data_IF_015886419234
#
_entry.id   IF_015886419234
#
_cell.length_a   1.000
_cell.length_b   1.000
_cell.length_c   1.000
_cell.angle_alpha   90.00
_cell.angle_beta   90.00
_cell.angle_gamma   90.00
#
_symmetry.space_group_name_H-M   'P 1'
#
loop_
_entity.id
_entity.type
_entity.pdbx_description
1 polymer ?
#
# COMPACT_ATOMS: atom_id res chain seq x y z
N UNK A 1 -55.58 -33.27 -10.77
CA UNK A 1 -54.38 -32.76 -9.94
C UNK A 1 -54.54 -31.97 -8.95
N UNK A 2 -54.50 -32.49 -7.63
CA UNK A 2 -54.48 -31.58 -6.40
C UNK A 2 -53.01 -30.79 -6.53
N UNK A 3 -52.57 -30.23 -6.50
CA UNK A 3 -51.62 -29.14 -6.39
C UNK A 3 -51.89 -28.07 -5.72
N UNK A 4 -50.85 -28.10 -4.35
CA UNK A 4 -51.09 -27.92 -3.06
C UNK A 4 -50.69 -25.87 -3.07
N UNK A 5 -51.70 -25.13 -2.22
CA UNK A 5 -51.61 -23.87 -2.37
C UNK A 5 -50.67 -23.90 -0.65
N UNK A 6 -49.07 -23.57 -1.08
CA UNK A 6 -48.75 -23.38 0.46
C UNK A 6 -49.01 -21.56 0.94
N UNK A 7 -49.65 -21.53 1.98
CA UNK A 7 -49.49 -20.07 2.62
C UNK A 7 -48.50 -19.58 3.16
N UNK A 8 -47.74 -18.86 3.04
CA UNK A 8 -46.74 -18.28 3.85
C UNK A 8 -47.10 -17.94 5.17
N UNK A 9 -46.73 -18.79 5.68
CA UNK A 9 -46.54 -17.78 7.62
C UNK A 9 -46.12 -16.88 7.89
N UNK A 10 -46.61 -15.81 7.86
CA UNK A 10 -46.48 -14.74 8.87
C UNK A 10 -46.10 -15.31 9.90
N UNK A 11 -44.90 -15.29 10.24
CA UNK A 11 -43.97 -15.24 11.66
C UNK A 11 -44.30 -14.13 12.29
N UNK A 12 -44.81 -13.37 12.73
CA UNK A 12 -44.82 -12.14 13.78
C UNK A 12 -43.46 -12.16 14.60
N UNK A 13 -42.20 -12.04 14.42
CA UNK A 13 -41.26 -12.43 15.44
C UNK A 13 -40.90 -10.71 15.89
N UNK A 14 -41.61 -11.04 17.19
CA UNK A 14 -40.87 -9.87 17.58
C UNK A 14 -39.78 -10.27 18.44
N UNK A 15 -38.92 -9.08 17.61
CA UNK A 15 -37.47 -9.21 17.94
C UNK A 15 -37.07 -8.50 19.16
N UNK A 16 -36.82 -8.79 20.62
CA UNK A 16 -36.19 -7.95 21.68
C UNK A 16 -35.44 -7.08 21.12
N UNK A 17 -36.26 -6.03 21.25
CA UNK A 17 -35.13 -4.87 21.30
C UNK A 17 -34.11 -4.60 22.03
N UNK A 18 -33.01 -4.88 21.86
CA UNK A 18 -32.10 -4.85 22.87
C UNK A 18 -31.26 -3.65 22.95
N UNK A 19 -31.69 -2.97 23.92
CA UNK A 19 -30.79 -2.04 24.50
C UNK A 19 -29.79 -1.58 24.65
N UNK A 20 -29.05 -0.51 23.94
CA UNK A 20 -27.30 -0.15 24.25
C UNK A 20 -27.23 -0.38 25.68
N UNK A 21 -26.47 -0.85 25.86
CA UNK A 21 -25.64 -0.64 27.68
C UNK A 21 -25.07 0.55 28.01
N UNK A 22 -25.24 1.33 28.86
CA UNK A 22 -24.40 2.44 28.72
C UNK A 22 -22.69 2.06 28.66
N UNK A 23 -22.15 3.21 28.41
CA UNK A 23 -20.77 3.05 28.46
C UNK A 23 -20.06 2.91 29.61
N UNK A 24 -18.65 2.34 30.18
CA UNK A 24 -18.23 1.92 31.44
C UNK A 24 -17.78 3.63 31.60
N UNK A 25 -17.56 4.03 33.06
CA UNK A 25 -16.87 5.20 33.03
C UNK A 25 -15.56 5.34 33.23
N UNK A 26 -15.07 6.58 32.64
CA UNK A 26 -13.74 6.72 32.79
C UNK A 26 -12.94 6.71 33.86
N UNK A 27 -12.10 5.43 33.40
CA UNK A 27 -10.54 5.06 34.34
C UNK A 27 -9.94 6.47 34.42
N UNK A 28 -9.84 6.81 35.78
CA UNK A 28 -8.98 7.77 36.83
C UNK A 28 -7.35 7.13 36.05
N UNK A 29 -7.12 8.04 35.08
CA UNK A 29 -5.58 7.81 34.79
C UNK A 29 -4.75 8.01 36.32
N UNK A 30 -4.18 7.11 36.91
CA UNK A 30 -3.16 7.20 37.57
C UNK A 30 -1.70 7.99 37.47
N UNK A 31 -1.75 8.96 38.02
CA UNK A 31 -0.51 9.97 37.72
C UNK A 31 0.66 9.69 38.23
N UNK A 32 1.53 8.73 36.60
CA UNK A 32 2.44 8.11 36.65
C UNK A 32 3.23 9.60 36.72
N UNK A 33 4.57 10.36 37.41
CA UNK A 33 5.35 10.92 37.61
C UNK A 33 5.96 10.68 36.04
N UNK A 34 6.60 11.57 35.45
CA UNK A 34 7.66 11.95 34.42
C UNK A 34 9.03 10.70 34.40
N UNK A 35 9.77 10.43 33.71
CA UNK A 35 11.48 9.61 34.09
C UNK A 35 12.31 10.60 34.24
N UNK A 36 12.99 10.44 35.61
CA UNK A 36 13.86 11.44 35.18
C UNK A 36 15.08 11.84 34.52
N UNK A 37 15.34 12.52 33.67
CA UNK A 37 16.14 13.33 32.77
C UNK A 37 17.42 12.56 32.97
N UNK A 38 18.19 12.17 31.33
CA UNK A 38 19.21 11.62 31.46
C UNK A 38 20.44 12.48 31.84
N UNK A 39 21.64 11.28 32.44
CA UNK A 39 22.84 12.28 32.83
C UNK A 39 23.43 13.13 31.66
N UNK A 40 24.02 14.28 31.64
CA UNK A 40 24.87 15.00 30.42
C UNK A 40 26.28 13.73 30.15
N UNK A 41 26.10 13.97 29.01
CA UNK A 41 27.64 13.54 28.70
C UNK A 41 28.66 13.43 29.09
N UNK A 42 29.95 12.78 29.33
CA UNK A 42 31.09 13.48 29.97
C UNK A 42 32.18 13.65 28.51
N UNK A 43 32.51 14.92 28.80
CA UNK A 43 33.63 15.26 27.76
C UNK A 43 34.73 14.38 28.01
N UNK A 44 35.24 13.45 26.99
CA UNK A 44 36.55 12.71 27.11
C UNK A 44 37.76 14.14 26.59
N UNK A 45 38.23 13.85 27.31
CA UNK A 45 39.57 14.92 27.13
C UNK A 45 40.62 13.94 25.67
N UNK A 46 40.15 14.61 24.28
CA UNK A 46 41.30 14.05 23.64
C UNK A 46 42.47 14.18 23.40
N UNK A 47 43.51 13.29 23.90
CA UNK A 47 44.54 13.23 23.61
C UNK A 47 45.56 13.71 22.29
N UNK A 48 46.22 14.57 21.77
CA UNK A 48 46.13 14.36 20.24
C UNK A 48 47.17 13.14 19.59
N UNK A 49 46.64 12.93 18.23
CA UNK A 49 47.30 11.54 17.75
C UNK A 49 48.88 11.64 17.45
N UNK A 50 49.81 11.39 17.51
CA UNK A 50 51.16 11.02 17.04
C UNK A 50 51.43 11.55 15.86
N UNK A 51 52.36 11.87 15.33
CA UNK A 51 52.69 12.44 13.64
C UNK A 51 52.83 11.18 12.99
N UNK A 52 52.40 11.47 11.69
CA UNK A 52 52.79 10.39 11.08
C UNK A 52 54.79 10.16 10.16
N UNK A 53 54.99 8.58 10.02
CA UNK A 53 55.96 8.42 9.56
C UNK A 53 56.25 8.89 8.48
N UNK A 54 57.91 9.13 7.83
CA UNK A 54 58.03 9.84 7.12
C UNK A 54 57.52 8.64 5.54
N UNK A 55 57.31 9.53 4.58
CA UNK A 55 57.17 8.40 3.08
C UNK A 55 58.21 7.81 2.85
N UNK A 56 57.84 6.22 2.81
CA UNK A 56 59.26 5.22 1.95
C UNK A 56 59.09 5.61 0.55
N UNK A 57 60.70 5.97 -0.07
CA UNK A 57 59.84 5.63 -1.79
C UNK A 57 59.81 4.52 -2.13
N UNK A 58 58.71 3.69 -2.93
CA UNK A 58 58.54 2.45 -3.47
C UNK A 58 58.97 2.05 -4.22
N UNK A 59 59.56 1.49 -5.27
CA UNK A 59 60.18 0.83 -6.70
C UNK A 59 58.88 0.43 -7.42
N UNK A 60 58.91 1.02 -8.40
CA UNK A 60 58.06 0.73 -9.31
C UNK A 60 58.23 -0.84 -9.68
N UNK A 61 57.02 -1.40 -9.16
CA UNK A 61 56.85 -2.48 -9.91
C UNK A 61 55.46 -2.40 -11.09
N UNK A 62 55.41 -3.04 -12.03
CA UNK A 62 54.11 -3.06 -12.97
C UNK A 62 52.98 -3.43 -12.41
N UNK A 63 51.87 -2.88 -12.79
CA UNK A 63 50.43 -3.36 -12.05
C UNK A 63 50.14 -4.50 -12.64
N UNK A 64 49.56 -5.86 -12.03
CA UNK A 64 49.17 -6.70 -11.99
C UNK A 64 48.38 -6.79 -13.20
N UNK A 65 47.61 -7.61 -14.51
CA UNK A 65 46.61 -7.60 -15.65
C UNK A 65 45.44 -7.38 -14.44
N UNK A 66 44.04 -6.54 -14.72
CA UNK A 66 43.22 -6.53 -14.44
C UNK A 66 42.53 -7.95 -14.26
N UNK A 67 41.62 -8.02 -13.28
CA UNK A 67 41.01 -9.38 -13.02
C UNK A 67 39.97 -9.27 -14.95
N UNK A 68 39.58 -10.61 -14.43
CA UNK A 68 38.66 -10.58 -16.00
C UNK A 68 37.10 -9.73 -15.63
N UNK A 69 37.18 -9.22 -16.58
CA UNK A 69 36.21 -8.18 -16.43
C UNK A 69 34.88 -8.72 -16.57
N UNK A 70 34.13 -9.68 -15.22
CA UNK A 70 32.95 -10.72 -15.27
C UNK A 70 31.74 -9.65 -15.69
N UNK A 71 31.75 -9.59 -17.41
CA UNK A 71 30.49 -8.71 -18.07
C UNK A 71 29.27 -8.81 -17.36
N UNK A 72 28.84 -8.00 -16.54
CA UNK A 72 28.04 -7.29 -15.91
C UNK A 72 26.49 -7.21 -17.10
N UNK A 73 26.26 -8.39 -17.44
CA UNK A 73 25.00 -8.47 -17.92
C UNK A 73 23.57 -7.76 -16.96
N UNK A 74 23.74 -6.00 -16.95
CA UNK A 74 23.17 -5.16 -16.59
C UNK A 74 21.73 -5.41 -17.85
N UNK A 75 20.73 -6.54 -16.89
CA UNK A 75 19.70 -6.07 -17.86
C UNK A 75 19.00 -5.13 -17.09
N UNK A 76 18.54 -4.03 -18.31
CA UNK A 76 17.69 -3.06 -17.42
C UNK A 76 16.96 -3.79 -16.50
N UNK A 77 16.21 -2.71 -15.74
CA UNK A 77 15.40 -3.48 -14.61
C UNK A 77 14.58 -3.40 -15.76
N UNK A 78 13.99 -4.35 -15.27
CA UNK A 78 12.69 -4.82 -16.42
C UNK A 78 11.25 -3.73 -15.92
N UNK A 79 10.99 -2.71 -16.47
CA UNK A 79 10.00 -2.38 -16.26
C UNK A 79 8.61 -2.73 -16.69
N UNK A 80 8.00 -3.40 -15.91
CA UNK A 80 6.81 -4.39 -15.25
C UNK A 80 5.81 -3.17 -16.18
N UNK A 81 5.48 -2.96 -17.86
CA UNK A 81 4.66 -2.22 -18.50
C UNK A 81 3.56 -3.07 -19.06
N UNK A 82 2.16 -2.25 -18.83
CA UNK A 82 1.14 -3.19 -19.43
C UNK A 82 0.69 -2.79 -20.58
N UNK A 83 0.81 -3.38 -21.74
CA UNK A 83 0.73 -2.77 -23.17
C UNK A 83 -0.81 -3.27 -23.27
N UNK A 84 -1.29 -2.20 -23.90
CA UNK A 84 -2.55 -2.07 -24.34
C UNK A 84 -2.32 -2.88 -25.74
N UNK A 85 -3.62 -3.60 -26.74
CA UNK A 85 -4.92 -4.03 -25.59
C UNK A 85 -4.47 -5.81 -24.19
N UNK A 86 -4.92 -5.09 -23.47
CA UNK A 86 -4.58 -6.17 -22.28
C UNK A 86 -6.53 -6.53 -21.41
N UNK A 87 -6.06 -7.76 -21.03
CA UNK A 87 -7.34 -7.68 -19.61
C UNK A 87 -6.66 -8.63 -18.48
N UNK A 88 -6.88 -8.20 -17.79
CA UNK A 88 -6.60 -8.39 -16.29
C UNK A 88 -7.74 -8.37 -14.88
N UNK A 89 -7.94 -9.79 -14.65
CA UNK A 89 -8.63 -10.09 -13.37
C UNK A 89 -7.55 -9.70 -11.71
N UNK A 90 -8.13 -8.95 -10.86
CA UNK A 90 -7.38 -9.01 -9.77
C UNK A 90 -8.20 -9.48 -8.57
N UNK A 91 -8.02 -10.63 -8.40
CA UNK A 91 -8.59 -11.62 -6.87
C UNK A 91 -8.63 -11.67 -6.11
N UNK A 92 -8.98 -11.72 -4.43
CA UNK A 92 -8.29 -11.58 -3.60
C UNK A 92 -9.58 -11.55 -2.13
N UNK A 93 -9.53 -12.05 -0.79
CA UNK A 93 -10.61 -11.45 -0.26
C UNK A 93 -10.68 -10.16 0.44
N UNK A 94 -11.59 -9.75 1.03
CA UNK A 94 -12.12 -8.60 1.69
C UNK A 94 -11.01 -8.36 2.31
N UNK A 95 -10.67 -6.79 2.22
CA UNK A 95 -8.88 -6.35 2.77
C UNK A 95 -7.65 -6.34 2.44
N UNK A 96 -7.46 -7.86 1.42
CA UNK A 96 -6.51 -8.20 0.37
C UNK A 96 -5.90 -6.91 -0.38
N UNK A 97 -6.51 -5.12 -0.19
CA UNK A 97 -5.46 -4.31 -0.83
C UNK A 97 -6.27 -4.05 -2.20
N UNK A 98 -6.82 -4.84 -3.21
CA UNK A 98 -7.27 -4.35 -4.41
C UNK A 98 -7.84 -3.37 -4.72
N UNK A 99 -8.93 -2.85 -4.17
CA UNK A 99 -8.97 -1.43 -4.48
C UNK A 99 -7.75 -0.32 -4.47
N UNK A 100 -6.96 -0.81 -3.54
CA UNK A 100 -5.75 0.35 -3.21
C UNK A 100 -4.69 0.10 -4.50
N UNK A 101 -5.07 -1.00 -4.57
CA UNK A 101 -3.46 -1.26 -5.68
C UNK A 101 -4.32 -0.77 -6.97
N UNK A 102 -5.23 -0.78 -7.19
CA UNK A 102 -5.80 -0.75 -8.59
C UNK A 102 -5.61 0.92 -8.63
N UNK A 103 -6.45 1.62 -7.74
CA UNK A 103 -5.96 3.05 -7.50
C UNK A 103 -4.66 3.52 -7.53
N UNK A 104 -3.84 2.89 -7.55
CA UNK A 104 -2.15 3.25 -7.68
C UNK A 104 -2.00 2.59 -9.17
N UNK A 105 -2.51 1.83 -9.81
CA UNK A 105 -2.12 1.55 -10.89
C UNK A 105 -3.15 2.74 -11.71
N UNK A 106 -4.48 3.19 -11.56
CA UNK A 106 -4.62 4.03 -12.23
C UNK A 106 -3.99 5.68 -12.59
N UNK A 107 -3.51 6.09 -10.56
CA UNK A 107 -2.95 7.19 -10.68
C UNK A 107 -1.80 7.46 -11.57
N UNK A 108 -0.84 6.01 -11.52
CA UNK A 108 0.54 5.55 -12.41
C UNK A 108 0.04 5.47 -13.89
N UNK A 109 -1.01 5.38 -14.34
CA UNK A 109 -1.37 5.08 -15.45
C UNK A 109 0.01 5.44 -16.92
N UNK A 110 0.12 6.39 -16.47
CA UNK A 110 0.93 7.10 -18.10
C UNK A 110 2.33 5.85 -17.95
N UNK A 111 2.63 5.94 -17.10
CA UNK A 111 4.20 4.54 -16.41
C UNK A 111 4.03 3.26 -16.53
N UNK A 112 2.86 3.12 -16.06
CA UNK A 112 2.70 1.81 -15.74
C UNK A 112 2.05 1.03 -17.40
N UNK A 113 1.28 1.95 -17.88
CA UNK A 113 0.19 1.38 -19.12
C UNK A 113 0.62 2.21 -20.21
N UNK A 114 0.71 1.43 -21.60
CA UNK A 114 1.25 1.95 -22.75
C UNK A 114 0.21 1.24 -24.05
N UNK A 115 -0.13 1.72 -24.93
CA UNK A 115 -0.38 3.41 -24.47
C UNK A 115 -1.35 4.31 -23.52
N UNK A 116 -0.81 5.00 -22.66
CA UNK A 116 -1.95 5.58 -21.49
C UNK A 116 -3.58 5.66 -21.77
N UNK A 117 -4.45 5.62 -20.84
CA UNK A 117 -5.76 5.19 -21.83
C UNK A 117 -6.27 6.74 -21.35
N UNK A 118 -7.12 6.95 -22.42
CA UNK A 118 -7.45 8.64 -22.72
C UNK A 118 -8.78 8.84 -22.03
N UNK A 119 -9.53 7.40 -21.68
CA UNK A 119 -10.83 7.61 -20.82
C UNK A 119 -10.70 5.83 -19.72
N UNK A 120 -11.17 6.09 -18.90
CA UNK A 120 -11.37 5.07 -17.65
C UNK A 120 -12.70 4.95 -17.25
N UNK A 121 -13.34 4.02 -17.41
CA UNK A 121 -14.55 3.90 -16.85
C UNK A 121 -14.87 3.01 -16.05
N UNK A 122 -15.35 3.18 -14.58
CA UNK A 122 -14.94 2.54 -13.51
C UNK A 122 -16.43 1.89 -13.27
N UNK A 123 -17.11 0.81 -12.96
CA UNK A 123 -18.12 0.26 -13.14
C UNK A 123 -17.91 -0.48 -11.48
N UNK A 124 -19.16 0.01 -10.76
CA UNK A 124 -19.15 -0.27 -9.56
C UNK A 124 -20.36 -1.04 -8.86
N UNK A 125 -20.56 -1.47 -7.82
CA UNK A 125 -21.76 -1.88 -7.24
C UNK A 125 -22.52 -1.17 -6.01
N UNK A 126 -21.77 -0.87 -5.31
CA UNK A 126 -21.35 -0.26 -3.68
C UNK A 126 -20.24 0.58 -4.09
N UNK A 127 -20.40 2.06 -3.33
CA UNK A 127 -19.43 3.01 -3.35
C UNK A 127 -18.74 2.75 -2.49
N UNK A 128 -17.53 3.40 -2.35
CA UNK A 128 -16.12 2.84 -1.39
C UNK A 128 -15.70 4.57 -1.00
N UNK A 129 -15.23 4.64 -0.32
CA UNK A 129 -14.95 6.10 0.54
C UNK A 129 -13.35 6.84 -0.64
N UNK A 130 -12.61 5.59 -0.99
CA UNK A 130 -11.29 5.90 -1.40
C UNK A 130 -11.65 6.00 -3.04
N UNK A 131 -13.55 6.35 -3.55
CA UNK A 131 -13.42 6.80 -4.53
C UNK A 131 -13.29 8.22 -4.41
N UNK A 132 -13.74 8.68 -3.69
CA UNK A 132 -13.71 10.10 -3.85
C UNK A 132 -12.29 10.73 -4.04
N UNK A 133 -11.41 9.85 -3.18
CA UNK A 133 -9.87 10.73 -3.47
C UNK A 133 -10.20 10.44 -4.98
N UNK A 134 -9.87 9.09 -5.68
CA UNK A 134 -9.62 8.98 -6.89
C UNK A 134 -10.19 9.74 -8.12
N UNK A 135 -11.53 10.12 -7.70
CA UNK A 135 -12.36 11.36 -8.46
C UNK A 135 -11.57 12.41 -8.42
N UNK A 136 -10.66 12.62 -7.42
CA UNK A 136 -10.35 14.05 -7.19
C UNK A 136 -8.89 14.10 -7.96
N UNK A 137 -7.64 12.87 -8.02
CA UNK A 137 -6.63 12.59 -8.53
C UNK A 137 -6.66 12.48 -9.73
N UNK A 138 -7.73 11.56 -10.51
CA UNK A 138 -8.21 10.68 -11.72
C UNK A 138 -8.83 12.09 -12.44
N UNK A 139 -8.23 12.17 -13.66
CA UNK A 139 -8.86 13.88 -14.34
C UNK A 139 -9.71 13.16 -15.65
N UNK A 140 -9.93 11.55 -15.95
CA UNK A 140 -10.17 11.70 -17.21
C UNK A 140 -11.21 10.02 -16.87
N UNK A 141 -11.78 10.04 -15.68
CA UNK A 141 -12.76 9.11 -15.18
C UNK A 141 -14.01 9.01 -15.26
N UNK A 142 -14.84 8.06 -15.29
CA UNK A 142 -16.70 8.14 -15.53
C UNK A 142 -16.55 7.18 -14.44
N UNK A 143 -17.37 7.30 -13.07
CA UNK A 143 -17.80 6.25 -12.45
C UNK A 143 -19.22 5.88 -12.87
N UNK A 144 -19.69 4.76 -12.73
CA UNK A 144 -20.85 4.12 -13.30
C UNK A 144 -21.49 3.11 -12.38
N UNK A 145 -22.44 3.93 -11.94
CA UNK A 145 -22.76 2.89 -10.85
C UNK A 145 -24.06 1.63 -11.74
N UNK A 146 -23.70 0.39 -11.49
CA UNK A 146 -24.44 -0.77 -12.09
C UNK A 146 -25.64 -1.49 -10.78
N UNK A 147 -26.60 -0.87 -11.32
CA UNK A 147 -28.05 -1.19 -10.92
C UNK A 147 -28.68 -2.61 -11.17
N UNK A 148 -28.64 -3.52 -10.66
CA UNK A 148 -28.96 -4.86 -11.04
C UNK A 148 -28.49 -5.29 -12.26
N UNK A 149 -27.79 -6.42 -12.02
CA UNK A 149 -28.13 -7.39 -13.16
C UNK A 149 -29.11 -8.61 -12.45
N UNK A 150 -29.95 -9.07 -12.49
CA UNK A 150 -30.61 -10.04 -11.57
C UNK A 150 -29.91 -11.22 -12.62
N UNK A 151 -29.09 -11.99 -12.01
CA UNK A 151 -28.68 -13.34 -12.27
C UNK A 151 -29.63 -14.46 -11.81
#
# INVERSE_FOLDING_TARGET
MHGINQPYLQSNGVYPQSTPSPPPPPQKEDSMSPPPPPPPPQKEDIMPPPPPPPPQKIGSMPPPPPPPQKGNSQQPPHDVILHHPFTMMLAGPTGSGKTFWMKTLLERARTMITPSPERIIWCYKRWQPLFSEMQQNIKKHLFVKVSSCKI
#
